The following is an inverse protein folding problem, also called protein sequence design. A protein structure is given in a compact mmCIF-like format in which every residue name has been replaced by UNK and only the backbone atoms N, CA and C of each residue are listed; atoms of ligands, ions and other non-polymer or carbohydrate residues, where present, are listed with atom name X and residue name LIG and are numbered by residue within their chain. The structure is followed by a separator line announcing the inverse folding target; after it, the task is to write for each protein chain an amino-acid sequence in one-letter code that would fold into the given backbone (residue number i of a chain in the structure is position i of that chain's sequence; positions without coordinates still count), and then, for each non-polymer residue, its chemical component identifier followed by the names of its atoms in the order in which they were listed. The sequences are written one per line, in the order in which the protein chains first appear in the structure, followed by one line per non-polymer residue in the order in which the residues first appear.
data_IF_787538553852
#
_entry.id   IF_787538553852
#
_cell.length_a   1.000
_cell.length_b   1.000
_cell.length_c   1.000
_cell.angle_alpha   90.00
_cell.angle_beta   90.00
_cell.angle_gamma   90.00
#
_symmetry.space_group_name_H-M   'P 1'
#
loop_
_entity.id
_entity.type
_entity.pdbx_description
1 polymer ?
#
# COMPACT_ATOMS: atom_id res chain seq x y z
N UNK A 1 2.73 -13.52 7.23
CA UNK A 1 2.97 -12.58 6.30
C UNK A 1 3.28 -13.47 5.30
N UNK A 2 5.14 -13.84 5.68
CA UNK A 2 5.74 -14.21 4.91
C UNK A 2 5.73 -15.68 4.06
N UNK A 3 4.93 -16.44 4.90
CA UNK A 3 4.39 -18.33 4.38
C UNK A 3 3.24 -17.77 3.30
N UNK A 4 2.42 -17.17 4.04
CA UNK A 4 1.23 -16.54 2.93
C UNK A 4 1.22 -15.89 1.36
N UNK A 5 1.88 -15.30 1.30
CA UNK A 5 2.68 -14.24 -0.31
C UNK A 5 3.26 -15.28 -0.65
N UNK A 6 4.46 -16.16 0.13
CA UNK A 6 5.26 -17.18 -0.81
C UNK A 6 3.78 -18.31 -1.47
N UNK A 7 2.77 -18.52 -0.38
CA UNK A 7 2.11 -19.72 -1.58
C UNK A 7 0.95 -18.90 -2.20
N UNK A 8 0.86 -17.49 -2.14
CA UNK A 8 0.32 -16.66 -2.87
C UNK A 8 1.06 -16.56 -4.16
N UNK A 9 2.18 -16.19 -4.14
CA UNK A 9 2.84 -16.10 -5.29
C UNK A 9 3.43 -17.52 -6.59
N UNK A 10 3.43 -18.30 -5.58
CA UNK A 10 3.41 -19.87 -6.03
C UNK A 10 2.08 -20.10 -6.91
N UNK A 11 0.81 -19.93 -6.00
CA UNK A 11 -0.46 -20.11 -6.52
C UNK A 11 -0.57 -19.06 -7.78
N UNK A 12 -0.12 -17.91 -7.94
CA UNK A 12 -0.09 -17.21 -9.23
C UNK A 12 0.36 -17.51 -10.27
N UNK A 13 1.16 -18.11 -9.87
CA UNK A 13 2.31 -18.68 -11.09
C UNK A 13 2.02 -20.02 -11.96
N UNK A 14 1.64 -20.91 -10.97
CA UNK A 14 0.14 -22.07 -11.39
C UNK A 14 -0.48 -21.98 -11.98
N UNK A 15 -1.71 -20.90 -11.62
CA UNK A 15 -2.81 -20.55 -12.56
C UNK A 15 -2.52 -19.97 -13.97
N UNK A 16 -1.34 -19.68 -14.83
CA UNK A 16 -0.60 -19.22 -15.92
C UNK A 16 -0.40 -20.52 -16.75
N UNK A 17 -0.13 -21.59 -16.05
CA UNK A 17 0.61 -22.39 -16.34
C UNK A 17 -0.90 -23.95 -17.05
N UNK A 18 -2.05 -23.73 -16.20
CA UNK A 18 -3.58 -24.87 -16.54
C UNK A 18 -4.19 -24.48 -18.07
N UNK A 19 -5.31 -25.17 -18.25
CA UNK A 19 -5.42 -24.91 -19.89
C UNK A 19 -6.27 -23.52 -19.60
N UNK A 20 -6.20 -22.96 -21.10
CA UNK A 20 -6.89 -21.66 -21.28
C UNK A 20 -8.05 -21.94 -21.23
N UNK A 21 -9.18 -22.82 -21.47
CA UNK A 21 -10.47 -22.78 -20.56
C UNK A 21 -10.73 -22.86 -19.16
N UNK A 22 -9.83 -23.13 -18.56
CA UNK A 22 -9.44 -22.56 -16.96
C UNK A 22 -9.05 -21.21 -16.69
N UNK A 23 -9.30 -20.42 -17.65
CA UNK A 23 -8.05 -19.32 -17.03
C UNK A 23 -6.44 -19.18 -17.53
N UNK A 24 -5.96 -20.26 -18.02
CA UNK A 24 -4.27 -20.63 -18.37
C UNK A 24 -3.85 -19.72 -19.88
N UNK A 25 -2.91 -19.51 -19.98
CA UNK A 25 -2.11 -18.80 -20.66
C UNK A 25 -1.74 -19.78 -22.24
N UNK A 26 -2.53 -19.53 -23.38
CA UNK A 26 -2.19 -20.58 -24.47
C UNK A 26 -0.46 -19.95 -24.60
N UNK A 27 0.11 -21.05 -24.91
CA UNK A 27 1.51 -21.08 -24.96
C UNK A 27 2.19 -20.35 -25.73
N UNK A 28 2.03 -19.63 -26.62
CA UNK A 28 2.51 -18.77 -27.39
C UNK A 28 2.41 -17.14 -26.60
N UNK A 29 1.25 -17.11 -25.73
CA UNK A 29 1.31 -16.00 -24.90
C UNK A 29 2.54 -16.17 -24.11
N UNK A 30 2.10 -17.50 -23.28
CA UNK A 30 2.95 -18.13 -22.24
C UNK A 30 4.69 -17.22 -22.58
N UNK A 31 4.82 -17.95 -24.08
CA UNK A 31 6.38 -17.66 -24.45
C UNK A 31 6.86 -16.34 -24.80
N UNK A 32 6.17 -15.63 -24.93
CA UNK A 32 6.24 -14.19 -26.07
C UNK A 32 6.03 -13.15 -24.38
N UNK A 33 5.35 -13.71 -23.43
CA UNK A 33 5.63 -13.56 -21.52
C UNK A 33 6.94 -13.13 -21.04
N UNK A 34 7.46 -14.73 -21.20
CA UNK A 34 8.37 -14.75 -20.90
C UNK A 34 9.76 -13.97 -21.50
N UNK A 35 9.74 -14.24 -22.83
CA UNK A 35 10.32 -13.34 -23.56
C UNK A 35 10.69 -12.00 -23.62
N UNK A 36 9.60 -11.70 -22.74
CA UNK A 36 9.71 -9.98 -22.52
C UNK A 36 9.53 -9.73 -21.04
N UNK A 37 10.18 -10.46 -20.51
CA UNK A 37 10.64 -10.84 -18.92
C UNK A 37 9.47 -9.80 -18.29
N UNK A 38 8.37 -10.62 -18.57
CA UNK A 38 6.84 -11.11 -17.56
C UNK A 38 5.72 -10.13 -17.91
N UNK A 39 6.17 -8.96 -18.98
CA UNK A 39 5.35 -8.38 -19.78
C UNK A 39 4.95 -8.04 -21.22
N UNK A 40 3.63 -9.18 -21.34
CA UNK A 40 2.87 -9.15 -22.33
C UNK A 40 1.54 -9.61 -22.60
N UNK A 41 0.39 -8.52 -23.12
CA UNK A 41 -0.96 -9.28 -22.47
C UNK A 41 -1.55 -8.88 -21.39
N UNK A 42 -0.42 -9.73 -20.23
CA UNK A 42 -0.64 -9.42 -19.07
C UNK A 42 0.87 -9.24 -18.46
N UNK A 43 0.56 -8.89 -16.91
CA UNK A 43 2.22 -8.27 -15.91
C UNK A 43 2.04 -9.62 -15.04
N UNK A 44 3.00 -10.37 -15.45
CA UNK A 44 3.21 -11.24 -14.54
C UNK A 44 4.41 -10.90 -12.94
N UNK A 45 5.14 -9.80 -13.93
CA UNK A 45 5.45 -8.56 -12.37
C UNK A 45 4.69 -8.33 -11.30
N UNK A 46 3.48 -7.52 -11.81
CA UNK A 46 2.52 -7.03 -11.18
C UNK A 46 1.86 -7.76 -10.21
N UNK A 47 1.31 -9.18 -11.08
CA UNK A 47 0.55 -9.69 -10.35
C UNK A 47 0.92 -10.80 -9.07
N UNK A 48 2.85 -10.67 -9.61
CA UNK A 48 3.49 -11.49 -8.26
C UNK A 48 3.57 -10.51 -7.14
N UNK A 49 3.45 -9.01 -7.63
CA UNK A 49 3.78 -7.87 -6.60
C UNK A 49 2.22 -8.15 -5.55
N UNK A 50 1.04 -8.35 -6.14
CA UNK A 50 -0.28 -8.72 -5.14
C UNK A 50 0.05 -9.49 -4.09
N UNK A 51 0.26 -10.66 -3.73
CA UNK A 51 0.41 -11.41 -2.82
C UNK A 51 1.21 -11.19 -1.87
N UNK A 52 2.46 -9.93 -2.21
CA UNK A 52 3.95 -9.73 -1.29
C UNK A 52 3.51 -8.71 -0.72
N UNK A 53 2.68 -7.60 -1.63
CA UNK A 53 1.55 -6.41 -1.03
C UNK A 53 0.75 -6.77 -0.51
N UNK A 54 0.03 -7.33 -0.38
CA UNK A 54 -1.55 -7.96 0.12
C UNK A 54 -0.76 -8.36 1.73
N UNK A 55 0.24 -8.92 2.01
CA UNK A 55 0.81 -9.44 3.24
C UNK A 55 1.36 -8.15 4.77
N UNK A 56 1.98 -7.19 3.61
CA UNK A 56 1.94 -6.29 4.11
C UNK A 56 1.28 -4.74 4.38
N UNK A 57 0.07 -4.77 3.14
CA UNK A 57 -0.95 -3.95 3.04
C UNK A 57 -1.42 -4.75 4.41
N UNK A 58 -1.45 -5.48 4.82
CA UNK A 58 -2.73 -5.85 5.93
C UNK A 58 -1.54 -5.08 7.39
N UNK A 59 -0.60 -4.90 7.63
CA UNK A 59 0.14 -4.03 8.52
C UNK A 59 -0.15 -3.04 8.70
N UNK A 60 0.12 -2.44 7.16
CA UNK A 60 -0.34 -1.31 7.15
C UNK A 60 -1.35 -0.36 6.92
N UNK A 61 -2.31 -0.94 6.63
CA UNK A 61 -3.71 -0.90 7.44
C UNK A 61 -4.11 -0.78 8.51
N UNK A 62 -3.63 -1.86 9.39
CA UNK A 62 -3.87 -1.41 10.96
C UNK A 62 -2.89 -0.35 11.65
N UNK A 63 -1.63 0.47 10.61
CA UNK A 63 -1.12 0.83 11.51
C UNK A 63 -1.59 2.43 11.09
N UNK A 64 -1.67 2.95 9.51
CA UNK A 64 -1.90 3.90 9.28
C UNK A 64 -3.42 4.10 8.63
N UNK A 65 -4.45 3.32 8.48
CA UNK A 65 -5.59 2.72 8.26
C UNK A 65 -6.71 3.01 9.82
N UNK A 66 -6.87 1.59 10.53
CA UNK A 66 -7.46 1.88 11.97
C UNK A 66 -6.35 2.55 12.65
N UNK A 67 -5.11 2.57 12.29
CA UNK A 67 -4.07 3.02 14.38
C UNK A 67 -4.16 4.79 14.46
N UNK A 68 -3.73 5.10 13.03
CA UNK A 68 -3.79 6.64 12.91
C UNK A 68 -4.80 7.03 12.68
N UNK A 69 -6.22 6.66 11.60
CA UNK A 69 -7.20 7.30 11.82
C UNK A 69 -8.31 7.34 12.80
N UNK A 70 -8.10 6.37 13.84
CA UNK A 70 -8.46 6.46 15.18
C UNK A 70 -7.77 7.65 15.71
N UNK A 71 -6.38 7.41 16.17
CA UNK A 71 -5.96 8.39 17.21
C UNK A 71 -5.96 9.74 16.41
N UNK A 72 -6.23 10.20 15.03
CA UNK A 72 -6.78 11.34 14.97
C UNK A 72 -7.79 11.81 15.23
N UNK A 73 -8.83 10.98 14.53
CA UNK A 73 -10.13 11.09 15.13
C UNK A 73 -10.33 11.49 16.50
N UNK A 74 -9.90 10.75 17.31
CA UNK A 74 -10.12 11.31 18.86
C UNK A 74 -9.25 12.42 18.94
N UNK A 75 -7.93 12.67 18.11
CA UNK A 75 -7.37 14.15 18.80
C UNK A 75 -8.36 15.28 18.36
N UNK A 76 -8.95 14.81 17.02
CA UNK A 76 -10.05 15.75 16.05
C UNK A 76 -11.29 15.95 17.52
N UNK A 77 -11.84 15.36 18.06
CA UNK A 77 -12.78 15.12 18.99
C UNK A 77 -12.73 15.91 20.11
N UNK A 78 -11.05 15.53 21.18
CA UNK A 78 -10.58 16.26 21.88
C UNK A 78 -10.42 17.35 22.18
N UNK A 79 -9.68 17.83 20.57
CA UNK A 79 -9.15 19.26 20.85
C UNK A 79 -10.62 20.11 20.13
N UNK A 80 -11.22 19.76 19.88
CA UNK A 80 -12.70 19.81 19.46
C UNK A 80 -13.93 20.58 20.30
N UNK A 81 -13.57 19.37 21.47
CA UNK A 81 -14.54 19.59 22.61
C UNK A 81 -13.53 20.47 23.71
N UNK A 82 -12.27 20.20 23.36
CA UNK A 82 -11.23 21.56 24.93
C UNK A 82 -11.55 23.26 24.01
N UNK A 83 -11.41 23.55 22.55
CA UNK A 83 -11.76 24.42 22.22
C UNK A 83 -13.52 24.79 22.24
N UNK A 84 -14.05 24.78 22.41
CA UNK A 84 -15.85 24.51 22.77
C UNK A 84 -15.71 24.60 24.16
N UNK A 85 -15.08 24.11 24.49
CA UNK A 85 -15.42 23.98 26.51
C UNK A 85 -14.54 25.44 26.91
N UNK A 86 -13.48 25.99 26.11
CA UNK A 86 -13.03 26.76 26.23
C UNK A 86 -13.58 27.96 25.92
N UNK A 87 -14.08 28.30 24.68
CA UNK A 87 -15.08 29.43 24.14
C UNK A 87 -16.27 29.73 25.11
N UNK A 88 -16.79 28.49 25.49
CA UNK A 88 -17.92 28.55 26.25
C UNK A 88 -17.48 29.57 28.12
N UNK A 89 -15.92 29.24 28.23
CA UNK A 89 -16.05 29.96 29.63
C UNK A 89 -15.28 31.10 29.63
N UNK A 90 -14.44 31.05 28.12
CA UNK A 90 -14.07 32.45 28.58
C UNK A 90 -14.50 33.61 28.84
N UNK A 91 -16.02 34.15 28.22
CA UNK A 91 -16.98 34.98 28.19
C UNK A 91 -16.82 34.92 29.85
N UNK A 92 -17.26 34.08 30.56
CA UNK A 92 -17.38 33.94 32.30
C UNK A 92 -16.07 34.65 33.02
N UNK A 93 -14.64 33.87 32.63
CA UNK A 93 -13.86 34.37 32.98
C UNK A 93 -13.29 35.58 32.86
N UNK A 94 -13.70 36.37 31.47
CA UNK A 94 -13.57 37.24 31.02
C UNK A 94 -14.19 38.72 31.94
N UNK A 95 -15.51 38.04 32.06
CA UNK A 95 -16.59 39.26 32.92
C UNK A 95 -15.79 39.42 34.41
N UNK A 96 -15.73 37.83 34.95
CA UNK A 96 -14.81 38.20 36.54
C UNK A 96 -13.35 39.06 36.45
N UNK A 97 -12.91 39.13 35.60
CA UNK A 97 -11.82 39.72 35.64
C UNK A 97 -11.92 41.61 35.30
N UNK A 98 -13.33 41.83 35.00
CA UNK A 98 -13.58 42.86 34.95
C UNK A 98 -13.59 43.57 33.01
N UNK A 99 -13.01 42.79 32.59
CA UNK A 99 -12.70 42.85 30.78
C UNK A 99 -14.39 43.87 30.76
N UNK A 100 -14.04 44.85 29.76
CA UNK A 100 -15.08 45.60 29.20
C UNK A 100 -15.88 44.47 28.39
N UNK A 101 -17.32 44.60 28.27
CA UNK A 101 -18.23 43.96 27.79
C UNK A 101 -18.11 43.93 25.70
N UNK A 102 -17.61 45.02 25.59
CA UNK A 102 -17.14 45.51 24.31
C UNK A 102 -16.19 44.50 23.90
N UNK A 103 -15.06 44.19 24.79
CA UNK A 103 -13.85 43.33 24.25
C UNK A 103 -14.88 42.20 24.24
N UNK A 104 -15.14 41.78 25.42
CA UNK A 104 -15.93 40.57 25.26
C UNK A 104 -16.60 39.83 23.75
N UNK A 105 -17.50 41.04 23.61
CA UNK A 105 -18.44 41.11 22.46
C UNK A 105 -17.53 40.30 20.82
N UNK A 106 -16.19 40.89 21.23
CA UNK A 106 -15.83 40.79 19.76
C UNK A 106 -14.86 39.16 19.62
N UNK A 107 -15.04 38.32 21.02
CA UNK A 107 -14.98 36.93 21.10
C UNK A 107 -15.79 35.97 20.14
N UNK A 108 -15.24 35.68 18.68
CA UNK A 108 -16.47 35.24 17.72
C UNK A 108 -16.06 33.72 17.74
N UNK A 109 -17.28 33.19 18.08
CA UNK A 109 -17.24 31.98 17.83
C UNK A 109 -16.97 31.03 16.05
N UNK A 110 -16.61 32.51 15.42
CA UNK A 110 -16.28 32.12 14.08
C UNK A 110 -14.81 31.55 14.18
N UNK A 111 -14.52 31.99 14.66
CA UNK A 111 -12.28 31.35 15.17
C UNK A 111 -12.68 30.13 16.09
N UNK A 112 -13.27 29.82 16.77
CA UNK A 112 -13.17 28.30 16.86
C UNK A 112 -13.21 27.88 15.52
N UNK A 113 -15.28 28.01 14.89
CA UNK A 113 -14.85 27.35 13.56
C UNK A 113 -14.05 26.61 12.97
N UNK A 114 -13.03 27.88 12.72
CA UNK A 114 -12.02 27.95 11.67
C UNK A 114 -10.95 27.33 11.92
N UNK A 115 -10.56 27.36 13.30
CA UNK A 115 -9.77 26.54 14.12
C UNK A 115 -10.06 25.01 13.59
N UNK A 116 -11.29 24.27 14.31
CA UNK A 116 -12.06 23.41 14.03
C UNK A 116 -11.77 22.43 12.64
N UNK A 117 -12.06 23.53 11.46
CA UNK A 117 -12.12 23.19 10.13
C UNK A 117 -10.83 23.25 9.65
N UNK A 118 -9.90 24.02 10.02
CA UNK A 118 -8.29 24.00 9.78
C UNK A 118 -7.44 22.84 10.43
N UNK A 119 -7.90 22.04 11.57
CA UNK A 119 -7.49 20.73 11.84
C UNK A 119 -8.26 19.64 10.97
N UNK A 120 -9.49 19.76 10.85
CA UNK A 120 -10.24 18.47 10.04
C UNK A 120 -9.21 18.79 8.73
N UNK A 121 -9.30 19.50 7.52
CA UNK A 121 -8.15 19.86 6.77
C UNK A 121 -6.88 19.31 7.02
N UNK A 122 -6.25 19.36 7.68
CA UNK A 122 -4.92 18.64 8.00
C UNK A 122 -4.96 17.15 8.69
N UNK A 123 -5.98 17.01 9.05
CA UNK A 123 -6.25 15.49 9.16
C UNK A 123 -6.54 14.63 7.76
N UNK A 124 -6.96 15.35 7.32
CA UNK A 124 -7.57 14.55 5.65
C UNK A 124 -6.73 14.58 4.87
N UNK A 125 -5.70 15.67 4.74
CA UNK A 125 -4.57 15.53 3.92
C UNK A 125 -3.58 14.55 4.07
N UNK A 126 -3.41 14.26 5.98
CA UNK A 126 -2.51 13.79 6.35
C UNK A 126 -3.31 12.11 5.90
N UNK A 127 -4.53 11.72 5.72
CA UNK A 127 -5.07 10.60 5.16
C UNK A 127 -4.39 10.23 3.39
N UNK A 128 -4.95 11.85 2.85
CA UNK A 128 -4.31 11.14 1.65
C UNK A 128 -3.13 11.33 1.17
N UNK A 129 -1.79 11.71 2.01
CA UNK A 129 -0.59 11.41 2.01
C UNK A 129 -0.59 10.29 2.25
N UNK A 130 -0.93 9.67 3.28
CA UNK A 130 -0.97 8.00 3.46
C UNK A 130 -1.28 6.81 2.42
N UNK A 131 -2.27 7.60 2.09
CA UNK A 131 -3.13 6.10 0.60
C UNK A 131 -1.76 7.03 -0.27
N UNK A 132 -1.66 7.44 -0.91
CA UNK A 132 -0.88 8.50 -1.92
C UNK A 132 0.33 7.21 -2.14
N UNK A 133 0.92 7.66 -0.33
CA UNK A 133 2.52 6.57 -0.12
C UNK A 133 2.08 5.10 -0.56
N UNK A 134 1.40 4.64 -0.08
CA UNK A 134 0.36 2.87 -0.34
C UNK A 134 0.99 2.85 -1.58
N UNK A 135 -0.11 3.93 -2.67
CA UNK A 135 -0.20 3.77 -3.90
C UNK A 135 1.55 3.52 -4.60
N UNK A 136 2.19 4.17 -4.52
CA UNK A 136 3.63 4.73 -4.94
C UNK A 136 4.07 3.37 -4.42
N UNK A 137 4.79 3.21 -3.08
CA UNK A 137 5.11 1.66 -2.81
C UNK A 137 4.77 0.44 -3.88
N UNK A 138 3.13 0.14 -3.44
CA UNK A 138 3.07 -1.02 -4.52
C UNK A 138 3.50 -1.04 -6.15
N UNK A 139 3.71 0.29 -6.52
CA UNK A 139 4.30 0.69 -7.89
C UNK A 139 5.83 0.44 -7.75
N UNK A 140 6.34 0.86 -6.54
CA UNK A 140 8.35 0.55 -6.30
C UNK A 140 8.36 -0.83 -6.18
N UNK A 141 7.48 -1.86 -6.26
CA UNK A 141 7.77 -2.96 -5.72
C UNK A 141 7.94 -3.95 -7.28
N UNK A 142 7.39 -3.74 -8.25
CA UNK A 142 7.13 -4.22 -9.53
C UNK A 142 8.76 -3.96 -10.12
N UNK A 143 9.50 -3.30 -10.46
CA UNK A 143 10.64 -2.99 -10.41
C UNK A 143 11.68 -4.53 -10.40
N UNK A 144 11.41 -4.03 -8.80
CA UNK A 144 12.49 -4.91 -7.85
C UNK A 144 11.73 -6.38 -7.82
N UNK A 145 10.53 -7.07 -7.94
CA UNK A 145 9.84 -8.23 -8.39
C UNK A 145 10.88 -8.78 -9.54
N UNK A 146 10.63 -7.93 -11.01
CA UNK A 146 11.06 -8.24 -12.33
C UNK A 146 12.93 -8.74 -12.38
N UNK A 147 13.28 -7.52 -11.25
CA UNK A 147 15.30 -8.07 -11.41
C UNK A 147 15.27 -9.63 -10.86
N UNK A 148 14.20 -10.25 -9.85
CA UNK A 148 14.76 -11.31 -9.13
C UNK A 148 13.80 -12.04 -10.16
N UNK A 149 12.69 -12.06 -11.11
CA UNK A 149 12.42 -13.15 -12.12
C UNK A 149 13.38 -12.91 -13.68
N UNK A 150 13.86 -11.62 -14.02
CA UNK A 150 14.37 -11.70 -15.15
C UNK A 150 15.65 -13.07 -15.20
N UNK A 151 16.58 -13.98 -14.36
CA UNK A 151 16.87 -15.17 -14.97
C UNK A 151 15.58 -16.24 -14.85
N UNK A 152 14.41 -16.34 -14.42
CA UNK A 152 13.34 -17.46 -14.52
C UNK A 152 12.83 -17.36 -15.79
N UNK A 153 12.51 -16.08 -15.97
CA UNK A 153 12.38 -15.97 -17.62
C UNK A 153 13.65 -16.14 -18.89
N UNK A 154 14.55 -15.72 -18.52
CA UNK A 154 15.57 -16.17 -19.58
C UNK A 154 15.58 -17.58 -19.69
N UNK A 155 15.82 -18.24 -18.19
CA UNK A 155 15.61 -19.71 -18.58
C UNK A 155 14.23 -20.47 -19.13
N UNK A 156 13.24 -19.97 -18.53
CA UNK A 156 11.50 -20.62 -19.97
C UNK A 156 12.17 -19.91 -21.58
N UNK A 157 12.81 -19.01 -21.45
CA UNK A 157 12.77 -18.61 -23.06
C UNK A 157 13.98 -19.20 -23.40
N UNK A 158 14.73 -19.69 -23.13
CA UNK A 158 15.76 -20.68 -23.69
C UNK A 158 14.74 -21.90 -24.06
N UNK A 159 14.37 -22.10 -23.24
CA UNK A 159 13.47 -23.92 -23.79
C UNK A 159 12.99 -23.92 -24.82
N UNK A 160 13.24 -24.98 -25.47
CA UNK A 160 12.73 -25.31 -26.95
C UNK A 160 12.19 -26.97 -27.13
N UNK A 161 11.56 -27.55 -28.30
CA UNK A 161 11.33 -28.63 -28.39
C UNK A 161 10.36 -29.31 -28.45
N UNK A 162 9.67 -30.75 -28.66
CA UNK A 162 8.79 -31.02 -27.65
C UNK A 162 8.81 -30.88 -26.37
N UNK A 163 7.07 -30.77 -26.10
CA UNK A 163 7.23 -30.55 -24.53
C UNK A 163 7.70 -29.33 -23.94
N UNK A 164 8.23 -28.12 -24.84
CA UNK A 164 8.50 -27.29 -24.20
C UNK A 164 8.01 -26.45 -23.22
N UNK A 165 6.50 -26.32 -23.43
CA UNK A 165 5.28 -25.91 -22.79
C UNK A 165 5.62 -25.59 -21.24
N UNK A 166 5.01 -27.25 -21.03
CA UNK A 166 5.14 -27.73 -19.68
C UNK A 166 6.63 -27.26 -18.97
N UNK A 167 7.84 -27.84 -19.57
CA UNK A 167 9.09 -27.46 -19.32
C UNK A 167 9.18 -26.09 -18.98
N UNK A 168 8.50 -24.82 -19.70
CA UNK A 168 8.39 -23.37 -19.52
C UNK A 168 7.92 -22.96 -18.30
N UNK A 169 6.70 -23.52 -17.82
CA UNK A 169 5.52 -23.26 -16.96
C UNK A 169 6.31 -24.23 -15.73
N UNK A 170 7.23 -25.13 -15.43
CA UNK A 170 7.51 -26.28 -14.35
C UNK A 170 9.34 -24.83 -14.04
N UNK A 171 10.12 -24.73 -15.39
CA UNK A 171 10.92 -23.48 -15.02
C UNK A 171 10.63 -22.26 -13.84
N UNK A 172 9.26 -21.74 -14.68
CA UNK A 172 8.99 -20.18 -14.14
C UNK A 172 8.27 -20.96 -12.72
N UNK A 173 7.39 -21.88 -12.21
CA UNK A 173 6.71 -22.16 -10.85
C UNK A 173 8.49 -22.49 -10.27
N UNK A 174 9.13 -23.27 -10.65
CA UNK A 174 10.34 -23.85 -9.42
C UNK A 174 11.02 -22.27 -9.25
N UNK A 175 11.24 -21.36 -10.23
CA UNK A 175 11.92 -19.97 -9.93
C UNK A 175 11.16 -19.10 -8.71
N UNK A 176 9.55 -19.42 -8.91
CA UNK A 176 9.00 -18.28 -8.41
C UNK A 176 9.51 -19.01 -6.93
N UNK A 177 9.40 -20.60 -6.46
CA UNK A 177 9.40 -21.32 -5.56
C UNK A 177 10.48 -20.76 -4.72
N UNK A 178 11.64 -20.80 -5.35
CA UNK A 178 12.69 -20.76 -5.19
C UNK A 178 13.25 -18.83 -4.91
N UNK A 179 13.20 -18.14 -5.26
CA UNK A 179 12.65 -16.87 -5.66
C UNK A 179 11.86 -15.82 -4.76
N UNK A 180 10.79 -16.46 -4.50
CA UNK A 180 9.97 -15.71 -3.56
C UNK A 180 10.28 -15.24 -1.95
N UNK A 181 10.85 -15.87 -1.55
CA UNK A 181 11.57 -15.54 0.05
C UNK A 181 12.44 -14.21 -0.46
N UNK A 182 12.99 -14.45 -1.45
CA UNK A 182 14.23 -13.08 -1.42
C UNK A 182 13.43 -11.95 -2.06
N UNK A 183 12.40 -12.19 -3.00
CA UNK A 183 11.64 -11.13 -3.76
C UNK A 183 10.69 -10.75 -2.63
N UNK A 184 10.10 -11.06 -1.18
CA UNK A 184 9.53 -10.98 -0.22
C UNK A 184 10.68 -9.93 0.71
N UNK A 185 11.11 -10.64 1.53
CA UNK A 185 12.49 -9.76 1.90
C UNK A 185 12.99 -8.53 1.31
N UNK A 186 13.62 -8.25 0.28
CA UNK A 186 13.60 -7.24 -0.20
C UNK A 186 12.67 -6.31 -0.72
N UNK A 187 11.12 -7.05 -0.57
CA UNK A 187 9.94 -5.67 -0.74
C UNK A 187 9.55 -5.07 0.48
N UNK A 188 9.75 -6.08 1.51
CA UNK A 188 9.56 -5.89 2.97
C UNK A 188 10.57 -4.63 3.23
N UNK A 189 11.97 -4.95 2.89
CA UNK A 189 13.31 -3.92 2.81
C UNK A 189 12.53 -2.84 2.82
N UNK A 190 12.70 -2.75 1.47
CA UNK A 190 12.05 -1.42 0.51
C UNK A 190 11.10 -0.90 1.01
N UNK A 191 10.01 -1.52 1.42
CA UNK A 191 9.10 -0.66 2.45
C UNK A 191 9.33 0.19 3.71
N UNK A 192 10.25 -0.75 4.50
CA UNK A 192 10.73 -0.42 5.94
C UNK A 192 11.82 0.82 5.14
N UNK A 193 12.08 1.02 4.25
CA UNK A 193 13.44 2.23 4.26
C UNK A 193 12.58 2.84 3.89
N UNK A 194 11.60 2.88 2.68
CA UNK A 194 10.78 4.19 2.86
C UNK A 194 9.52 4.88 3.93
N UNK A 195 9.51 3.95 5.11
CA UNK A 195 8.71 4.14 6.27
C UNK A 195 9.61 5.29 6.76
N UNK A 196 10.93 4.65 6.87
CA UNK A 196 11.91 5.69 7.87
C UNK A 196 12.30 6.79 6.85
N UNK A 197 12.52 6.75 5.37
CA UNK A 197 12.10 8.15 4.71
C UNK A 197 11.37 9.11 5.41
N UNK A 198 9.84 8.44 5.53
CA UNK A 198 8.70 9.46 5.82
C UNK A 198 8.88 10.49 7.29
N UNK A 199 10.40 9.96 8.05
CA UNK A 199 10.45 10.64 9.08
C UNK A 199 11.13 12.05 9.28
#
# INVERSE_FOLDING_TARGET
GAESSRQGAVSTTQQWGISVTQGGLHWATYKATTRRHGVFRINMNEALVAPIFKAVSTHWEKAFISGLQQTLGAMEKEVGAALSAFHQALPAALSAAEVPPAAIAGLEAAQCNGHVSALQGTVADMKEAANKQQRELSRSLEPLVQQHMVPGYDSATAEAGSGSHRRRVAILENHVTRSAPKMFTAAAGAIVEQMKSMR
#
